data_IF_430087922306
#
_entry.id   IF_430087922306
#
_cell.length_a   1.000
_cell.length_b   1.000
_cell.length_c   1.000
_cell.angle_alpha   90.00
_cell.angle_beta   90.00
_cell.angle_gamma   90.00
#
_symmetry.space_group_name_H-M   'P 1'
#
loop_
_entity.id
_entity.type
_entity.pdbx_description
1 polymer ?
#
# COMPACT_ATOMS: atom_id res chain seq x y z
N UNK A 1 26.63 -2.73 4.60
CA UNK A 1 25.52 -2.74 3.42
C UNK A 1 25.24 -4.00 3.12
N UNK A 2 24.49 -5.02 3.83
CA UNK A 2 23.91 -6.35 2.49
C UNK A 2 23.51 -5.54 1.64
N UNK A 3 24.14 -6.38 0.08
CA UNK A 3 23.52 -5.91 -1.17
C UNK A 3 22.12 -7.02 -1.07
N UNK A 4 20.80 -6.11 -0.89
CA UNK A 4 19.74 -6.96 -0.83
C UNK A 4 19.85 -8.00 -2.39
N UNK A 5 20.30 -9.18 -2.43
CA UNK A 5 19.85 -10.19 -3.44
C UNK A 5 19.16 -9.75 -4.30
N UNK A 6 18.71 -8.87 -5.32
CA UNK A 6 17.96 -9.45 -6.30
C UNK A 6 16.64 -10.47 -6.31
N UNK A 7 15.61 -10.21 -5.82
CA UNK A 7 14.64 -11.43 -6.27
C UNK A 7 14.51 -12.18 -7.49
N UNK A 8 14.85 -13.26 -7.76
CA UNK A 8 14.70 -13.92 -8.83
C UNK A 8 13.33 -13.92 -9.05
N UNK A 9 12.53 -13.58 -8.65
CA UNK A 9 11.08 -13.01 -9.46
C UNK A 9 11.41 -11.86 -10.15
N UNK A 10 12.02 -10.98 -9.57
CA UNK A 10 12.16 -9.52 -10.70
C UNK A 10 13.02 -9.80 -11.50
N UNK A 11 13.51 -10.41 -11.73
CA UNK A 11 14.13 -10.67 -13.06
C UNK A 11 13.57 -10.09 -14.49
N UNK A 12 12.69 -10.16 -14.32
CA UNK A 12 11.11 -9.77 -15.35
C UNK A 12 10.96 -7.99 -15.98
N UNK A 13 11.48 -7.46 -14.32
CA UNK A 13 10.93 -6.42 -14.56
C UNK A 13 12.96 -5.76 -14.64
N UNK A 14 13.77 -6.67 -14.71
CA UNK A 14 15.04 -6.13 -15.27
C UNK A 14 15.27 -6.28 -16.63
N UNK A 15 15.02 -7.39 -17.29
CA UNK A 15 14.80 -7.65 -18.94
C UNK A 15 13.87 -6.87 -19.69
N UNK A 16 12.72 -5.99 -18.60
CA UNK A 16 11.80 -5.47 -19.42
C UNK A 16 12.06 -4.38 -20.64
N UNK A 17 11.75 -4.95 -21.72
CA UNK A 17 12.06 -4.14 -23.01
C UNK A 17 10.71 -3.09 -22.76
N UNK A 18 11.40 -1.74 -23.17
CA UNK A 18 10.17 -0.85 -23.55
C UNK A 18 9.57 -0.74 -25.27
N UNK A 19 8.13 -0.90 -25.00
CA UNK A 19 7.80 -0.96 -26.29
C UNK A 19 7.09 0.37 -26.43
N UNK A 20 6.55 1.72 -26.00
CA UNK A 20 6.11 2.78 -25.96
C UNK A 20 7.15 3.99 -25.42
N UNK A 21 6.68 4.62 -25.18
CA UNK A 21 7.63 6.55 -25.15
C UNK A 21 7.19 6.55 -23.58
N UNK A 22 6.38 6.22 -22.97
CA UNK A 22 5.99 6.41 -21.85
C UNK A 22 5.90 5.16 -20.86
N UNK A 23 6.40 5.35 -19.43
CA UNK A 23 6.09 4.26 -18.46
C UNK A 23 5.03 4.51 -17.28
N UNK A 24 3.86 3.75 -16.94
CA UNK A 24 3.11 3.96 -16.10
C UNK A 24 3.32 2.47 -14.93
N UNK A 25 3.78 3.00 -13.45
CA UNK A 25 3.33 2.03 -12.42
C UNK A 25 1.87 1.96 -11.77
N UNK A 26 1.17 0.96 -11.58
CA UNK A 26 -0.27 0.99 -10.84
C UNK A 26 0.02 0.55 -9.54
N UNK A 27 -0.07 1.01 -9.04
CA UNK A 27 -0.77 0.80 -7.30
C UNK A 27 -1.97 -0.21 -7.37
N UNK A 28 -2.45 -1.25 -6.53
CA UNK A 28 -3.07 -1.91 -6.73
C UNK A 28 -4.89 -1.52 -5.78
N UNK A 29 -4.62 -2.13 -4.61
CA UNK A 29 -5.73 -1.81 -3.49
C UNK A 29 -5.66 -0.28 -3.46
N UNK A 30 -7.01 0.27 -3.24
CA UNK A 30 -6.77 1.43 -3.30
C UNK A 30 -6.75 2.36 -4.30
N UNK A 31 -5.70 2.26 -5.14
CA UNK A 31 -5.52 2.66 -6.23
C UNK A 31 -6.46 2.62 -7.61
N UNK A 32 -6.29 1.04 -7.83
CA UNK A 32 -6.95 0.68 -9.37
C UNK A 32 -8.16 -0.19 -8.54
N UNK A 33 -8.11 -1.38 -7.53
CA UNK A 33 -8.99 -1.99 -7.02
C UNK A 33 -9.78 -1.92 -5.54
N UNK A 34 -11.27 -1.71 -5.80
CA UNK A 34 -11.63 -0.87 -4.40
C UNK A 34 -12.08 -2.54 -3.38
N UNK A 35 -10.36 -2.80 -2.89
CA UNK A 35 -10.50 -3.86 -1.69
C UNK A 35 -9.32 -3.06 -0.65
N UNK A 36 -9.67 -1.91 -0.72
CA UNK A 36 -8.69 -1.43 0.74
C UNK A 36 -9.74 -1.57 1.70
N UNK A 37 -10.89 -0.78 1.53
CA UNK A 37 -11.64 -0.45 2.51
C UNK A 37 -12.16 -2.01 3.09
N UNK A 38 -12.76 -2.63 2.10
CA UNK A 38 -12.71 -3.77 2.98
C UNK A 38 -11.71 -4.51 3.49
N UNK A 39 -10.93 -4.73 3.21
CA UNK A 39 -9.83 -5.41 3.64
C UNK A 39 -9.05 -4.71 5.26
N UNK A 40 -9.64 -3.18 5.32
CA UNK A 40 -9.38 -3.04 6.55
C UNK A 40 -10.31 -2.57 7.34
N UNK A 41 -11.58 -2.58 6.95
CA UNK A 41 -12.74 -2.58 7.91
C UNK A 41 -13.23 -4.09 8.36
N UNK A 42 -13.13 -5.28 7.63
CA UNK A 42 -13.31 -6.55 7.38
C UNK A 42 -12.78 -7.80 8.48
N UNK A 43 -11.32 -7.03 7.78
CA UNK A 43 -10.29 -8.38 8.06
C UNK A 43 -9.15 -7.95 9.00
N UNK A 44 -9.09 -6.74 8.97
CA UNK A 44 -7.30 -5.97 9.85
C UNK A 44 -8.22 -5.83 11.01
N UNK A 45 -9.45 -5.14 11.01
CA UNK A 45 -10.02 -4.45 12.10
C UNK A 45 -10.57 -5.22 13.14
N UNK A 46 -11.30 -6.10 12.69
CA UNK A 46 -11.89 -7.78 13.60
C UNK A 46 -10.25 -8.55 14.30
N UNK A 47 -9.50 -8.44 13.57
CA UNK A 47 -8.19 -9.29 13.81
C UNK A 47 -7.96 -8.65 15.24
N UNK A 48 -7.28 -7.55 15.03
CA UNK A 48 -6.82 -6.53 15.82
C UNK A 48 -8.05 -6.40 17.46
N UNK A 49 -9.05 -6.70 17.14
CA UNK A 49 -10.26 -6.76 18.41
C UNK A 49 -9.47 -8.16 18.82
N UNK A 50 -9.93 -9.52 18.00
CA UNK A 50 -10.05 -10.50 18.21
C UNK A 50 -8.57 -10.99 18.96
N UNK A 51 -7.47 -10.86 18.20
CA UNK A 51 -6.21 -11.41 18.61
C UNK A 51 -5.62 -10.72 20.04
N UNK A 52 -5.60 -9.26 20.09
CA UNK A 52 -5.14 -9.16 21.45
C UNK A 52 -6.30 -8.74 22.21
N UNK A 53 -7.03 -9.35 22.06
CA UNK A 53 -8.36 -9.55 23.45
C UNK A 53 -8.98 -8.05 23.65
N UNK A 54 -8.98 -7.49 22.59
CA UNK A 54 -9.90 -5.47 23.05
C UNK A 54 -10.98 -5.55 22.77
N UNK A 55 -11.61 -6.49 23.04
CA UNK A 55 -13.62 -6.23 22.59
C UNK A 55 -14.37 -5.22 23.70
N UNK A 56 -13.69 -5.19 24.95
CA UNK A 56 -14.36 -4.09 25.54
C UNK A 56 -13.91 -2.48 25.07
N UNK A 57 -13.04 -2.83 24.16
CA UNK A 57 -12.65 -1.34 23.49
C UNK A 57 -13.09 -0.84 22.13
N UNK A 58 -13.90 -1.84 21.62
CA UNK A 58 -13.78 -2.73 20.23
C UNK A 58 -14.05 -1.20 18.96
N UNK A 59 -15.14 -0.44 19.13
CA UNK A 59 -15.38 0.66 19.03
C UNK A 59 -14.17 1.71 18.85
N UNK A 60 -13.72 1.55 19.89
CA UNK A 60 -11.94 2.70 19.80
C UNK A 60 -11.31 1.95 18.96
N UNK A 61 -10.72 0.68 19.13
CA UNK A 61 -10.36 -0.03 18.38
C UNK A 61 -10.41 0.35 17.14
N UNK A 62 -11.52 0.16 16.38
CA UNK A 62 -11.80 0.12 15.17
C UNK A 62 -11.58 1.58 14.68
N UNK A 63 -11.85 2.93 15.45
CA UNK A 63 -12.07 4.23 14.88
C UNK A 63 -10.08 4.36 15.16
N UNK A 64 -9.37 4.01 15.90
CA UNK A 64 -7.72 3.83 16.05
C UNK A 64 -7.30 3.52 14.73
N UNK A 65 -7.53 1.65 14.07
CA UNK A 65 -7.33 1.12 13.15
C UNK A 65 -7.37 1.83 12.30
N UNK A 66 -8.91 2.33 11.65
CA UNK A 66 -9.00 2.70 10.51
C UNK A 66 -8.41 4.07 10.34
N UNK A 67 -8.12 4.91 11.32
CA UNK A 67 -6.97 5.91 11.32
C UNK A 67 -5.60 5.62 10.80
N UNK A 68 -5.09 4.91 11.47
CA UNK A 68 -3.60 4.09 11.30
C UNK A 68 -3.87 3.64 9.46
N UNK A 69 -4.56 2.87 8.81
CA UNK A 69 -4.44 2.54 8.62
C UNK A 69 -5.16 2.93 6.63
N UNK A 70 -6.35 3.78 6.96
CA UNK A 70 -6.85 4.66 6.08
C UNK A 70 -7.32 6.14 5.82
N UNK A 71 -6.72 6.81 7.07
CA UNK A 71 -7.38 8.09 6.72
C UNK A 71 -5.96 9.15 7.72
N UNK A 72 -4.91 8.52 7.55
CA UNK A 72 -3.65 9.29 8.11
C UNK A 72 -2.65 9.18 7.27
N UNK A 73 -1.20 9.77 7.52
CA UNK A 73 -0.60 9.42 6.82
C UNK A 73 0.28 8.50 7.30
N UNK A 74 -0.03 7.05 7.87
CA UNK A 74 0.46 6.04 7.85
C UNK A 74 -0.98 5.44 6.57
N UNK A 75 -1.73 5.64 5.94
CA UNK A 75 -2.02 5.03 5.09
C UNK A 75 -1.86 3.75 4.25
N UNK A 76 -1.97 2.68 4.14
CA UNK A 76 -0.99 1.59 3.36
C UNK A 76 0.37 1.29 4.12
N UNK A 77 0.21 1.25 5.56
CA UNK A 77 1.60 1.26 5.56
C UNK A 77 1.52 -0.17 5.70
N UNK A 78 3.08 -0.87 5.82
CA UNK A 78 2.94 -2.37 6.07
C UNK A 78 2.19 -2.84 6.82
N UNK A 79 1.62 -3.77 7.51
CA UNK A 79 1.07 -4.13 8.48
C UNK A 79 1.49 -4.38 10.16
N UNK A 80 3.06 -4.69 9.79
CA UNK A 80 3.75 -4.40 11.35
C UNK A 80 3.73 -3.17 11.72
N UNK A 81 4.08 -2.69 11.08
CA UNK A 81 3.95 -1.06 11.44
C UNK A 81 2.75 -0.28 11.97
N UNK A 82 1.63 -0.79 11.50
CA UNK A 82 0.72 -0.22 11.46
C UNK A 82 0.21 -0.74 12.55
N UNK A 83 0.25 -2.27 13.06
CA UNK A 83 0.33 -3.06 14.34
C UNK A 83 0.60 -2.07 15.56
N UNK A 84 2.27 -1.49 15.72
CA UNK A 84 2.88 -0.89 16.33
C UNK A 84 1.83 0.36 16.67
N UNK A 85 1.82 1.11 15.88
CA UNK A 85 1.40 2.28 15.74
C UNK A 85 -0.38 1.98 16.76
N UNK A 86 -0.46 0.90 15.84
CA UNK A 86 -2.13 0.86 16.70
C UNK A 86 -1.91 0.97 18.09
N UNK A 87 -1.01 -0.04 18.63
CA UNK A 87 -0.60 0.15 20.32
C UNK A 87 -0.32 1.39 21.09
N UNK A 88 0.88 2.20 20.45
CA UNK A 88 0.95 3.35 20.32
C UNK A 88 -0.43 4.27 20.80
N UNK A 89 -0.67 4.23 19.88
CA UNK A 89 -2.01 5.21 19.91
C UNK A 89 -3.45 4.95 20.93
N UNK A 90 -3.56 3.64 20.89
CA UNK A 90 -4.59 2.73 22.08
C UNK A 90 -4.47 2.97 23.55
N UNK A 91 -2.86 3.11 23.54
CA UNK A 91 -2.27 3.60 24.78
C UNK A 91 -2.34 5.14 25.03
N UNK A 92 -2.09 5.90 24.57
CA UNK A 92 -2.47 7.02 24.35
C UNK A 92 -4.06 8.00 24.74
N UNK A 93 -4.55 7.31 24.58
CA UNK A 93 -6.27 7.23 24.50
C UNK A 93 -6.98 6.95 25.83
N UNK A 94 -7.14 8.26 26.27
CA UNK A 94 -7.67 8.32 27.74
C UNK A 94 -8.96 7.08 28.01
N UNK A 95 -10.21 6.81 26.61
CA UNK A 95 -11.40 6.70 26.52
C UNK A 95 -10.89 4.93 26.74
N UNK A 96 -9.76 4.59 25.75
CA UNK A 96 -9.04 2.99 26.01
C UNK A 96 -9.08 2.68 27.59
N UNK A 97 -7.68 3.45 28.21
CA UNK A 97 -8.00 3.18 29.51
C UNK A 97 -8.67 2.81 30.56
N UNK A 98 -9.90 3.83 30.48
CA UNK A 98 -10.73 3.89 30.97
C UNK A 98 -11.69 2.34 31.26
N UNK A 99 -11.79 1.58 29.78
CA UNK A 99 -12.47 0.24 29.64
C UNK A 99 -11.22 -0.84 30.81
N UNK A 100 -10.20 -0.36 30.74
CA UNK A 100 -8.99 -1.65 31.75
C UNK A 100 -8.75 -2.29 30.85
N UNK A 101 -8.86 -2.44 29.64
CA UNK A 101 -8.29 -3.15 28.15
C UNK A 101 -6.39 -3.48 28.22
N UNK A 102 -5.98 -4.55 28.58
CA UNK A 102 -4.81 -4.65 28.33
C UNK A 102 -3.75 -4.89 26.83
N UNK A 103 -3.81 -3.38 26.72
CA UNK A 103 -2.95 -3.14 25.54
C UNK A 103 -1.28 -3.65 25.44
N UNK A 104 -1.38 -4.42 24.46
CA UNK A 104 0.24 -4.97 24.36
C UNK A 104 1.51 -4.03 24.64
N UNK A 105 2.75 -3.80 24.75
CA UNK A 105 3.53 -2.84 25.02
C UNK A 105 4.48 -2.86 23.66
N UNK A 106 4.13 -3.70 22.53
CA UNK A 106 4.39 -3.61 21.42
C UNK A 106 5.83 -3.84 21.52
N UNK A 107 7.24 -4.07 22.33
CA UNK A 107 8.32 -4.03 22.66
C UNK A 107 9.62 -4.86 22.00
N UNK A 108 8.60 -6.58 21.52
CA UNK A 108 9.54 -6.94 20.88
C UNK A 108 9.15 -7.09 19.15
N UNK A 109 8.09 -6.30 19.32
CA UNK A 109 7.59 -6.16 18.01
C UNK A 109 8.47 -4.47 17.84
N UNK A 110 8.65 -3.61 17.53
CA UNK A 110 9.43 -3.05 17.80
C UNK A 110 10.82 -3.41 17.68
N UNK A 111 11.69 -4.49 18.21
CA UNK A 111 13.12 -5.23 18.12
C UNK A 111 12.45 -5.65 16.57
N UNK A 112 12.18 -6.17 15.96
CA UNK A 112 11.59 -7.03 14.85
C UNK A 112 11.64 -5.80 13.84
N UNK A 113 10.65 -4.71 13.82
CA UNK A 113 11.06 -3.88 12.91
C UNK A 113 12.30 -3.08 12.50
N UNK A 114 12.77 -3.12 13.97
CA UNK A 114 14.48 -2.23 14.24
C UNK A 114 15.66 -3.09 13.81
N UNK A 115 15.19 -4.52 13.43
CA UNK A 115 16.12 -5.43 13.23
C UNK A 115 16.99 -6.07 12.02
N UNK A 116 16.29 -5.71 11.42
CA UNK A 116 16.65 -5.69 9.74
C UNK A 116 15.94 -6.80 8.87
N UNK A 117 15.24 -7.54 9.37
CA UNK A 117 14.08 -8.67 9.18
C UNK A 117 13.26 -8.44 7.91
N UNK A 118 12.89 -8.95 6.73
CA UNK A 118 12.26 -8.12 5.90
C UNK A 118 10.62 -8.57 6.72
N UNK A 119 9.95 -7.35 6.74
CA UNK A 119 8.63 -6.73 7.04
C UNK A 119 7.57 -8.07 6.90
N UNK A 120 7.76 -9.09 6.53
CA UNK A 120 7.07 -9.83 5.81
C UNK A 120 6.48 -11.62 6.85
N UNK A 121 5.46 -12.23 6.86
CA UNK A 121 4.91 -13.41 7.53
C UNK A 121 6.25 -14.05 7.27
N UNK A 122 7.03 -14.22 6.77
CA UNK A 122 8.59 -15.36 6.97
C UNK A 122 9.59 -14.42 7.69
N UNK A 123 9.44 -13.41 7.39
CA UNK A 123 11.01 -12.54 8.49
C UNK A 123 10.55 -12.58 10.07
N UNK A 124 9.28 -12.35 9.95
CA UNK A 124 8.54 -12.34 11.52
C UNK A 124 8.77 -13.72 12.25
N UNK A 125 8.26 -14.75 11.60
CA UNK A 125 8.58 -15.93 11.94
C UNK A 125 10.71 -16.37 11.61
N UNK A 126 11.12 -15.91 11.10
CA UNK A 126 12.60 -15.83 11.19
C UNK A 126 13.13 -15.42 12.05
N UNK A 127 12.26 -14.04 12.61
CA UNK A 127 12.95 -13.05 13.92
C UNK A 127 12.35 -13.86 14.93
N UNK A 128 11.38 -14.26 15.09
CA UNK A 128 10.76 -15.42 16.47
C UNK A 128 11.75 -16.81 16.31
N UNK A 129 11.95 -17.49 15.67
CA UNK A 129 12.77 -18.39 16.30
C UNK A 129 14.00 -18.10 16.18
N UNK A 130 14.81 -16.98 16.26
CA UNK A 130 16.07 -16.31 16.87
C UNK A 130 15.64 -15.92 18.55
N UNK A 131 14.49 -14.96 18.27
CA UNK A 131 14.37 -14.35 19.78
C UNK A 131 12.77 -14.80 20.32
N UNK A 132 12.63 -15.74 20.79
CA UNK A 132 11.52 -16.61 20.77
C UNK A 132 10.59 -15.30 22.12
N UNK A 133 9.20 -15.21 21.97
CA UNK A 133 8.71 -13.85 22.83
C UNK A 133 7.26 -14.55 22.81
N UNK A 134 6.38 -14.23 23.55
CA UNK A 134 5.04 -14.38 23.65
C UNK A 134 4.78 -13.40 22.90
N UNK A 135 5.27 -11.87 22.67
CA UNK A 135 4.28 -11.02 22.33
C UNK A 135 4.42 -11.16 20.92
N UNK A 136 5.49 -11.46 20.38
CA UNK A 136 5.59 -12.08 18.93
C UNK A 136 4.80 -13.38 18.10
N UNK A 137 4.69 -13.92 19.22
CA UNK A 137 3.62 -15.08 18.42
C UNK A 137 2.65 -14.74 18.54
N UNK A 138 1.62 -13.80 19.42
CA UNK A 138 0.62 -12.96 19.20
C UNK A 138 0.34 -12.43 18.01
N UNK A 139 1.29 -12.01 17.66
CA UNK A 139 1.85 -11.09 16.13
C UNK A 139 1.61 -11.95 15.12
N UNK A 140 2.50 -13.17 15.07
CA UNK A 140 2.00 -13.72 14.25
C UNK A 140 0.60 -14.63 14.23
N UNK A 141 0.42 -14.98 15.17
CA UNK A 141 -0.95 -15.53 15.20
C UNK A 141 -1.92 -14.08 14.63
N UNK A 142 -1.85 -13.44 14.54
CA UNK A 142 -2.54 -12.52 14.28
C UNK A 142 -2.37 -11.93 12.61
N UNK A 143 -1.31 -11.85 12.47
CA UNK A 143 -0.83 -11.80 10.86
C UNK A 143 -1.32 -13.09 10.07
N UNK A 144 -1.47 -14.31 10.69
CA UNK A 144 -2.11 -15.48 9.99
C UNK A 144 -4.01 -15.14 10.17
N UNK A 145 -4.24 -14.61 10.69
CA UNK A 145 -5.83 -14.67 11.22
C UNK A 145 -5.89 -13.30 10.58
N UNK A 146 -5.09 -12.38 10.21
CA UNK A 146 -5.55 -11.37 8.89
C UNK A 146 -5.47 -12.04 7.25
N UNK A 147 -5.02 -12.87 7.19
CA UNK A 147 -4.79 -13.62 6.11
C UNK A 147 -5.81 -14.62 5.61
N UNK A 148 -5.95 -15.26 6.84
CA UNK A 148 -7.38 -15.70 6.66
C UNK A 148 -8.72 -15.35 6.59
N UNK A 149 -9.00 -14.02 7.09
CA UNK A 149 -10.54 -13.25 6.58
C UNK A 149 -10.06 -12.98 5.75
N UNK A 150 -8.80 -12.64 4.58
CA UNK A 150 -8.68 -11.50 3.48
C UNK A 150 -8.72 -12.48 2.18
N UNK A 151 -8.42 -13.85 2.77
CA UNK A 151 -9.08 -14.77 1.80
C UNK A 151 -10.34 -15.71 2.06
N UNK A 152 -10.90 -15.68 3.11
CA UNK A 152 -12.23 -15.83 3.27
C UNK A 152 -13.28 -14.91 2.58
N UNK A 153 -13.23 -13.04 2.97
CA UNK A 153 -13.94 -11.99 2.98
C UNK A 153 -13.77 -11.36 1.21
N UNK A 154 -12.34 -11.17 1.00
CA UNK A 154 -12.02 -10.60 -0.26
C UNK A 154 -12.27 -10.84 -1.71
N UNK A 155 -13.58 -11.08 -2.12
CA UNK A 155 -13.90 -11.33 -3.63
C UNK A 155 -14.49 -10.60 -4.06
N UNK A 156 -14.51 -10.65 -5.51
CA UNK A 156 -15.27 -9.71 -6.39
C UNK A 156 -15.41 -7.91 -6.39
N UNK A 157 -14.30 -7.67 -5.29
CA UNK A 157 -13.54 -6.22 -5.42
C UNK A 157 -13.43 -5.83 -6.94
N UNK A 158 -14.49 -5.23 -7.32
CA UNK A 158 -14.36 -4.48 -8.83
C UNK A 158 -12.85 -3.23 -8.99
N UNK A 159 -12.77 -3.01 -9.88
CA UNK A 159 -12.27 -1.46 -10.38
C UNK A 159 -12.42 -0.71 -9.82
N UNK A 160 -12.62 0.43 -9.47
CA UNK A 160 -12.63 2.17 -9.55
C UNK A 160 -13.24 2.52 -10.56
N UNK A 161 -14.75 3.09 -10.41
CA UNK A 161 -15.34 3.88 -12.18
C UNK A 161 -14.04 4.83 -12.31
N UNK A 162 -13.77 4.38 -14.05
CA UNK A 162 -12.86 5.15 -14.43
C UNK A 162 -11.76 4.42 -14.28
N UNK A 163 -11.13 3.55 -14.10
CA UNK A 163 -9.83 2.96 -13.86
C UNK A 163 -10.02 2.42 -15.42
N UNK A 164 -11.29 1.44 -16.06
CA UNK A 164 -10.64 1.12 -17.50
C UNK A 164 -10.69 1.86 -18.46
N UNK A 165 -11.50 2.84 -18.36
CA UNK A 165 -11.64 4.07 -19.15
C UNK A 165 -10.30 4.76 -18.97
N UNK A 166 -9.21 5.06 -18.40
CA UNK A 166 -8.25 5.54 -17.87
C UNK A 166 -6.86 4.63 -18.43
N UNK A 167 -7.06 3.07 -18.53
CA UNK A 167 -6.23 1.87 -19.14
C UNK A 167 -6.25 2.27 -21.01
N UNK A 168 -7.58 2.16 -20.91
CA UNK A 168 -7.82 2.55 -22.64
C UNK A 168 -7.07 3.46 -22.92
N UNK A 169 -7.33 4.63 -22.24
CA UNK A 169 -6.83 5.85 -23.09
C UNK A 169 -5.22 5.87 -22.80
N UNK A 170 -4.50 5.36 -22.01
CA UNK A 170 -2.66 4.60 -22.04
C UNK A 170 -2.61 3.93 -23.20
N UNK A 171 -3.69 3.47 -23.50
CA UNK A 171 -3.52 2.20 -24.67
C UNK A 171 -2.75 2.32 -25.82
N UNK A 172 -1.51 2.00 -26.48
CA UNK A 172 -0.99 2.19 -27.56
C UNK A 172 0.02 3.83 -27.12
N UNK A 173 0.39 4.10 -25.82
CA UNK A 173 1.12 5.54 -25.94
C UNK A 173 1.99 5.19 -24.41
N UNK A 174 1.41 4.27 -23.84
CA UNK A 174 2.17 3.81 -22.65
C UNK A 174 2.29 2.35 -22.19
N UNK A 175 3.62 2.04 -21.35
CA UNK A 175 3.47 0.59 -20.97
C UNK A 175 3.05 0.55 -19.56
N UNK A 176 2.49 0.26 -19.45
CA UNK A 176 2.01 -0.58 -17.85
C UNK A 176 2.20 -1.37 -17.18
N UNK A 177 2.54 -1.72 -15.78
CA UNK A 177 3.23 -2.44 -15.08
C UNK A 177 2.16 -2.23 -13.59
N UNK A 178 1.80 -3.22 -13.07
CA UNK A 178 1.62 -3.02 -11.69
C UNK A 178 2.87 -2.91 -10.47
N UNK A 179 2.59 -1.83 -9.99
CA UNK A 179 3.70 -1.89 -8.89
C UNK A 179 2.97 -1.90 -7.42
N UNK A 180 2.66 -3.03 -6.61
CA UNK A 180 2.12 -3.70 -5.38
C UNK A 180 2.58 -4.34 -4.71
N UNK A 181 2.60 -3.71 -3.02
CA UNK A 181 2.86 -4.97 -2.09
C UNK A 181 1.89 -5.85 -1.83
N UNK A 182 0.96 -6.40 -2.56
CA UNK A 182 0.05 -7.46 -2.65
C UNK A 182 0.67 -8.94 -2.95
N UNK A 183 0.44 -10.01 -2.33
CA UNK A 183 1.13 -10.97 -2.76
C UNK A 183 0.90 -11.21 -4.40
N UNK A 184 1.85 -11.53 -5.09
CA UNK A 184 1.92 -12.17 -6.73
C UNK A 184 0.33 -12.67 -7.03
N UNK A 185 0.26 -13.81 -5.62
CA UNK A 185 -0.86 -14.90 -6.63
C UNK A 185 -2.35 -14.07 -6.23
N UNK A 186 -2.30 -13.35 -5.38
CA UNK A 186 -3.88 -13.05 -5.00
C UNK A 186 -3.82 -11.37 -6.21
N UNK A 187 -2.82 -10.78 -6.46
CA UNK A 187 -2.80 -9.98 -7.47
C UNK A 187 -2.93 -10.48 -9.18
N UNK A 188 -2.89 -11.49 -9.25
CA UNK A 188 -2.95 -12.31 -10.55
C UNK A 188 -4.38 -12.39 -10.53
N UNK A 189 -4.85 -13.28 -9.51
CA UNK A 189 -6.09 -13.31 -9.69
C UNK A 189 -7.12 -12.58 -9.88
N UNK A 190 -6.87 -11.42 -8.78
CA UNK A 190 -7.66 -10.17 -8.83
C UNK A 190 -7.96 -9.86 -10.02
N UNK A 191 -6.44 -9.31 -11.13
CA UNK A 191 -6.43 -8.68 -12.00
C UNK A 191 -6.76 -9.46 -13.20
N UNK A 192 -6.86 -10.66 -12.78
CA UNK A 192 -7.71 -11.64 -14.16
C UNK A 192 -9.19 -11.45 -13.94
N UNK A 193 -9.54 -11.89 -12.78
CA UNK A 193 -10.84 -12.03 -12.08
C UNK A 193 -11.54 -10.60 -12.77
N UNK A 194 -10.83 -9.45 -13.27
CA UNK A 194 -11.33 -8.45 -13.64
C UNK A 194 -11.34 -7.83 -15.11
N UNK A 195 -10.40 -8.99 -15.90
CA UNK A 195 -9.62 -8.47 -17.03
C UNK A 195 -8.97 -6.97 -17.45
N UNK A 196 -8.10 -7.08 -15.97
CA UNK A 196 -7.06 -6.08 -15.87
C UNK A 196 -5.79 -6.74 -16.60
N UNK A 197 -5.61 -7.54 -15.98
CA UNK A 197 -4.37 -8.08 -16.35
C UNK A 197 -3.93 -7.76 -18.05
N UNK A 198 -4.64 -7.95 -19.34
CA UNK A 198 -4.27 -7.50 -20.43
C UNK A 198 -3.96 -6.16 -20.63
N UNK A 199 -4.05 -5.51 -19.83
CA UNK A 199 -3.22 -4.10 -20.07
C UNK A 199 -2.30 -3.83 -19.28
N UNK A 200 -1.62 -4.74 -18.64
CA UNK A 200 -0.42 -4.91 -17.97
C UNK A 200 1.01 -5.33 -18.68
N UNK A 201 2.15 -4.98 -18.80
CA UNK A 201 3.21 -5.23 -19.11
C UNK A 201 3.41 -6.57 -18.52
N UNK A 202 3.65 -6.61 -17.18
CA UNK A 202 4.06 -7.31 -16.08
C UNK A 202 3.47 -6.71 -14.76
N UNK A 203 2.99 -8.01 -13.95
CA UNK A 203 2.08 -7.67 -12.59
C UNK A 203 2.93 -7.69 -11.60
N UNK A 204 3.58 -7.18 -11.21
CA UNK A 204 4.81 -7.17 -10.25
C UNK A 204 4.06 -6.96 -8.37
N UNK A 205 4.03 -7.84 -7.82
CA UNK A 205 3.65 -8.04 -6.01
C UNK A 205 4.33 -8.21 -5.29
N UNK A 206 4.54 -8.14 -4.23
CA UNK A 206 5.81 -7.79 -3.55
C UNK A 206 6.78 -8.72 -3.17
N UNK A 207 6.39 -9.82 -4.22
CA UNK A 207 7.76 -11.19 -4.55
C UNK A 207 8.53 -10.59 -5.04
N UNK A 208 8.77 -9.73 -6.05
CA UNK A 208 9.53 -8.67 -7.33
C UNK A 208 9.98 -7.51 -6.59
N UNK A 209 10.04 -7.58 -4.85
CA UNK A 209 10.93 -6.66 -4.48
C UNK A 209 10.04 -5.38 -3.70
N UNK A 210 10.80 -4.15 -3.25
CA UNK A 210 9.77 -2.90 -3.26
C UNK A 210 9.31 -2.04 -4.04
N UNK A 211 8.17 -1.39 -3.78
CA UNK A 211 7.60 -0.33 -5.25
C UNK A 211 8.68 0.32 -5.42
N UNK A 212 9.67 1.10 -4.93
CA UNK A 212 10.66 1.83 -5.44
C UNK A 212 11.48 0.81 -6.95
N UNK A 213 11.94 -0.21 -5.78
CA UNK A 213 12.88 -0.96 -6.80
C UNK A 213 11.84 -1.56 -8.17
N UNK A 214 10.69 -2.29 -8.23
CA UNK A 214 9.72 -2.46 -9.33
C UNK A 214 9.88 -1.11 -10.67
N UNK A 215 9.71 0.04 -9.61
CA UNK A 215 10.01 1.50 -10.63
C UNK A 215 11.53 1.38 -11.29
N UNK A 216 12.63 1.19 -10.22
CA UNK A 216 13.81 0.91 -10.62
C UNK A 216 14.21 0.09 -11.67
N UNK A 217 13.99 -1.22 -11.67
CA UNK A 217 14.18 -2.14 -12.33
C UNK A 217 13.48 -2.00 -13.99
N UNK A 218 12.49 -1.87 -13.88
CA UNK A 218 10.98 -2.01 -15.06
C UNK A 218 11.32 -0.70 -15.36
N UNK A 219 11.61 0.28 -14.85
CA UNK A 219 12.09 1.66 -16.22
C UNK A 219 13.14 2.67 -15.92
N UNK A 220 13.69 3.19 -15.15
CA UNK A 220 15.13 3.77 -14.52
C UNK A 220 15.87 3.32 -15.90
N UNK A 221 16.34 4.39 -16.29
CA UNK A 221 17.55 3.77 -17.61
C UNK A 221 16.96 3.60 -19.05
N UNK A 222 15.60 3.19 -19.10
CA UNK A 222 14.90 2.60 -20.32
C UNK A 222 14.24 3.57 -20.87
N UNK A 223 13.43 4.58 -19.81
CA UNK A 223 12.51 5.82 -20.06
C UNK A 223 12.92 7.21 -19.42
N UNK A 224 12.98 8.46 -20.23
CA UNK A 224 13.18 9.57 -19.48
C UNK A 224 12.52 9.64 -18.23
N UNK A 225 12.78 10.27 -16.76
CA UNK A 225 12.51 10.73 -15.56
C UNK A 225 11.41 11.35 -15.61
N UNK A 226 11.22 12.06 -16.95
CA UNK A 226 9.89 12.46 -16.88
C UNK A 226 8.53 11.46 -17.37
N UNK A 227 9.34 10.72 -18.36
CA UNK A 227 8.18 9.69 -18.65
C UNK A 227 7.76 8.78 -18.21
N UNK A 228 8.37 8.57 -16.70
CA UNK A 228 8.14 7.57 -16.10
C UNK A 228 6.94 8.46 -14.96
N UNK A 229 6.03 7.88 -14.63
CA UNK A 229 4.62 7.94 -13.27
C UNK A 229 4.28 6.62 -12.47
N UNK A 230 4.29 7.17 -11.41
CA UNK A 230 4.02 5.89 -10.31
C UNK A 230 2.47 6.72 -9.89
N UNK A 231 1.04 5.77 -10.22
CA UNK A 231 -0.55 6.51 -9.24
C UNK A 231 -0.56 5.44 -8.33
N UNK A 232 -0.95 6.08 -7.37
CA UNK A 232 -0.86 5.44 -5.96
C UNK A 232 -1.78 6.45 -4.94
N UNK A 233 -2.52 5.49 -4.10
CA UNK A 233 -3.28 6.09 -3.19
C UNK A 233 -2.45 6.40 -1.72
N UNK A 234 -1.34 5.53 -1.26
CA UNK A 234 -0.70 5.71 -0.31
C UNK A 234 0.63 6.25 -0.14
N UNK A 235 0.93 6.83 1.11
CA UNK A 235 2.32 8.09 0.91
C UNK A 235 3.77 7.10 0.71
N UNK A 236 3.24 6.01 0.64
CA UNK A 236 4.35 4.95 0.35
C UNK A 236 4.62 4.28 -1.18
N UNK A 237 3.51 5.36 -1.81
CA UNK A 237 3.58 5.33 -3.20
C UNK A 237 4.21 6.53 -3.58
N UNK A 238 3.32 7.56 -3.09
CA UNK A 238 4.33 8.89 -3.29
C UNK A 238 5.77 8.97 -3.03
N UNK A 239 6.28 8.73 -1.99
CA UNK A 239 7.62 8.41 -1.12
C UNK A 239 8.70 7.71 -1.99
N UNK A 240 7.69 6.24 -2.74
CA UNK A 240 8.39 5.18 -3.88
C UNK A 240 8.99 6.15 -5.03
N UNK A 241 7.72 6.77 -5.67
CA UNK A 241 8.21 7.35 -6.53
C UNK A 241 9.28 8.66 -6.46
N UNK A 242 9.30 9.67 -5.63
CA UNK A 242 10.15 10.84 -5.10
C UNK A 242 11.51 9.74 -4.69
N UNK A 243 11.58 8.73 -4.42
CA UNK A 243 12.75 8.56 -4.17
C UNK A 243 13.38 7.75 -5.26
N UNK A 244 13.29 7.85 -6.65
CA UNK A 244 13.41 7.80 -8.23
C UNK A 244 13.40 8.73 -8.91
N UNK A 245 12.82 9.92 -8.35
CA UNK A 245 12.99 10.99 -8.92
C UNK A 245 11.95 11.31 -10.32
N UNK A 246 10.71 9.96 -10.06
CA UNK A 246 10.06 10.09 -11.34
C UNK A 246 8.98 10.62 -10.56
N UNK A 247 7.63 10.78 -11.47
CA UNK A 247 6.29 11.68 -11.32
C UNK A 247 5.46 10.74 -10.46
N UNK A 248 5.06 11.63 -10.05
CA UNK A 248 3.83 10.85 -8.96
C UNK A 248 2.28 11.52 -9.33
N UNK A 249 1.62 10.41 -9.87
CA UNK A 249 0.44 10.98 -9.50
C UNK A 249 -1.10 10.28 -8.31
N UNK A 250 -1.28 11.16 -7.69
CA UNK A 250 -2.40 10.40 -6.19
C UNK A 250 -3.59 9.92 -7.01
N UNK A 251 -4.02 9.05 -6.04
CA UNK A 251 -5.65 8.55 -5.78
C UNK A 251 -5.66 9.20 -4.98
N UNK A 252 -6.60 10.62 -4.59
CA UNK A 252 -7.38 10.41 -3.66
C UNK A 252 -8.67 9.97 -2.98
N UNK A 253 -8.13 9.38 -1.29
CA UNK A 253 -9.03 8.70 -0.47
C UNK A 253 -9.95 9.49 -0.51
N UNK A 254 -11.20 7.94 -0.65
CA UNK A 254 -12.52 8.95 -0.49
C UNK A 254 -13.28 9.75 -1.99
N UNK A 255 -12.31 9.87 -3.41
CA UNK A 255 -12.42 10.20 -4.25
C UNK A 255 -11.57 9.67 -5.21
N UNK A 256 -11.72 8.36 -4.86
CA UNK A 256 -10.97 7.46 -6.58
C UNK A 256 -11.64 7.11 -7.95
N UNK A 257 -13.06 7.52 -7.88
CA UNK A 257 -13.44 7.31 -9.07
C UNK A 257 -13.02 9.00 -9.59
N UNK A 258 -13.51 10.23 -9.07
CA UNK A 258 -13.11 11.46 -9.25
C UNK A 258 -11.70 11.49 -10.02
N UNK A 259 -10.65 10.60 -9.07
CA UNK A 259 -9.25 10.42 -9.32
C UNK A 259 -8.71 10.11 -10.56
N UNK A 260 -9.57 8.88 -10.90
CA UNK A 260 -9.67 8.00 -11.95
C UNK A 260 -10.12 9.44 -13.32
N UNK A 261 -10.80 9.99 -12.87
CA UNK A 261 -11.66 10.59 -14.19
C UNK A 261 -10.61 12.07 -14.84
N UNK A 262 -10.01 12.58 -13.25
CA UNK A 262 -9.35 13.79 -13.43
C UNK A 262 -7.72 13.05 -14.35
N UNK A 263 -7.48 11.92 -14.16
CA UNK A 263 -6.09 11.59 -14.36
C UNK A 263 -6.15 11.10 -16.17
N UNK A 264 -7.63 10.21 -16.66
CA UNK A 264 -7.68 10.57 -17.93
C UNK A 264 -8.11 11.81 -18.64
N UNK A 265 -8.82 12.92 -18.03
CA UNK A 265 -9.25 14.03 -19.07
C UNK A 265 -7.77 15.44 -18.55
N UNK A 266 -7.24 14.94 -17.41
CA UNK A 266 -6.03 15.98 -17.67
C UNK A 266 -5.07 15.58 -16.78
N UNK A 267 -4.73 15.03 -16.68
CA UNK A 267 -3.36 14.60 -15.88
C UNK A 267 -2.27 13.65 -17.19
N UNK A 268 -3.42 12.78 -17.81
CA UNK A 268 -2.83 11.83 -19.03
C UNK A 268 -2.57 13.14 -19.99
N UNK A 269 -3.03 13.80 -20.46
CA UNK A 269 -2.82 14.54 -21.65
C UNK A 269 -1.20 15.57 -21.10
N UNK A 270 -1.29 15.88 -19.93
CA UNK A 270 -0.03 16.72 -19.57
C UNK A 270 0.77 15.57 -19.31
N UNK A 271 0.91 14.76 -19.05
CA UNK A 271 1.71 13.60 -18.87
C UNK A 271 2.43 13.54 -20.06
N UNK A 272 1.70 12.99 -21.01
CA UNK A 272 1.94 12.79 -22.46
C UNK A 272 2.61 13.82 -23.46
N UNK A 273 2.33 15.21 -23.23
CA UNK A 273 2.76 16.79 -23.60
C UNK A 273 3.85 17.14 -22.89
N UNK A 274 4.54 16.14 -21.82
CA UNK A 274 5.89 16.81 -21.11
C UNK A 274 5.64 17.66 -20.01
N UNK A 275 4.23 18.31 -19.84
CA UNK A 275 3.95 19.75 -18.68
C UNK A 275 3.07 19.08 -17.82
N UNK A 276 3.36 17.95 -17.04
CA UNK A 276 3.25 17.33 -15.54
C UNK A 276 3.50 17.66 -14.59
N UNK A 277 4.81 17.74 -14.78
CA UNK A 277 6.24 17.78 -13.78
C UNK A 277 5.82 19.57 -13.27
N UNK A 278 6.61 19.95 -12.03
CA UNK A 278 5.98 21.25 -11.69
C UNK A 278 4.82 21.68 -11.02
N UNK A 279 4.14 22.98 -11.19
CA UNK A 279 3.11 23.15 -10.43
C UNK A 279 1.75 22.81 -10.24
N UNK A 280 1.33 22.00 -11.32
CA UNK A 280 0.48 20.88 -11.37
C UNK A 280 0.36 19.59 -10.96
N UNK A 281 1.95 18.50 -10.76
CA UNK A 281 2.31 17.92 -9.52
C UNK A 281 2.40 18.58 -8.53
N UNK A 282 2.74 19.01 -8.03
CA UNK A 282 2.97 20.49 -6.91
C UNK A 282 1.40 20.43 -6.26
N UNK A 283 0.38 20.55 -6.77
CA UNK A 283 -0.42 20.91 -6.08
C UNK A 283 -1.82 19.74 -6.33
N UNK A 284 -1.34 18.75 -7.04
CA UNK A 284 -1.84 17.57 -6.74
C UNK A 284 -1.67 16.74 -5.54
N UNK A 285 -0.13 16.78 -5.41
CA UNK A 285 0.60 16.25 -3.89
C UNK A 285 -0.26 17.37 -2.62
N UNK A 286 -0.33 18.44 -3.04
CA UNK A 286 -0.32 19.28 -1.34
C UNK A 286 -2.33 19.23 -1.34
N UNK A 287 -2.66 18.67 -2.62
CA UNK A 287 -4.26 18.36 -1.99
C UNK A 287 -4.29 17.16 -1.95
N UNK A 288 -3.24 16.24 -2.02
CA UNK A 288 -3.25 14.79 -1.31
C UNK A 288 -3.15 14.55 0.02
N UNK A 289 -2.01 15.29 0.18
CA UNK A 289 -1.06 15.91 1.51
C UNK A 289 -2.21 16.19 2.86
N UNK A 290 -3.21 17.23 2.15
CA UNK A 290 -4.01 17.93 3.01
C UNK A 290 -5.72 16.73 3.64
N UNK A 291 -5.53 15.77 2.69
CA UNK A 291 -6.17 14.95 2.95
C UNK A 291 -6.08 13.80 4.48
N UNK A 292 -4.72 13.45 4.47
CA UNK A 292 -4.20 12.83 5.07
C UNK A 292 -3.42 13.32 6.46
N UNK A 293 -4.40 13.29 7.84
CA UNK A 293 -3.66 14.30 8.81
C UNK A 293 -2.93 13.64 9.51
N UNK A 294 -1.41 14.05 9.95
CA UNK A 294 -0.75 13.16 10.85
C UNK A 294 -0.94 12.77 12.65
N UNK A 295 -2.12 13.84 13.11
CA UNK A 295 -2.38 13.86 14.26
C UNK A 295 -3.75 13.23 14.18
N UNK A 296 -4.07 12.14 14.99
CA UNK A 296 -5.71 11.46 15.50
C UNK A 296 -6.64 12.78 15.93
N UNK A 297 -7.61 12.92 15.22
CA UNK A 297 -9.08 13.84 15.41
C UNK A 297 -9.21 14.06 16.97
N UNK A 298 -8.60 12.31 18.16
CA UNK A 298 -9.01 12.39 19.41
C UNK A 298 -8.06 12.91 20.61
N UNK A 299 -8.34 12.90 21.26
CA UNK A 299 -7.63 13.48 22.56
C UNK A 299 -6.42 12.16 22.93
N UNK A 300 -5.45 12.50 23.28
CA UNK A 300 -4.17 11.72 23.59
C UNK A 300 -3.43 12.49 24.75
N UNK A 301 -2.55 11.65 25.36
CA UNK A 301 -2.30 11.65 26.97
C UNK A 301 -0.66 12.05 26.42
#
# INVERSE_FOLDING_TARGET
>A
MTETKMPERAQVLVDFKPTREFFVGIDSDGCAMDAMDIKHQECFTPAYIKYFNLQAASTLVRETALFVNLYSTTRGQNRWVALARLFELLRQRPEVLERGVRIPEGRELQKFLDSGYPRSDRGIADFAAAHPSVEIEECMEWGKGVNELIEWMVHGCAPFPGVREAFDAMAGRVDCMTVSATPMEALEREWHEHDLAGYMKVIAGQEMGSKAQHVHWAAKGKYDDDHIMLIGDAPGDRDSAFSEAVLFYPIMPGSEAASWQRFREEALPRFLDGTYRGEYQDALVAEYESLLPATPPWRTI
#
